data_IF_413525436242
#
_entry.id   IF_413525436242
#
_cell.length_a   1.000
_cell.length_b   1.000
_cell.length_c   1.000
_cell.angle_alpha   90.00
_cell.angle_beta   90.00
_cell.angle_gamma   90.00
#
_symmetry.space_group_name_H-M   'P 1'
#
loop_
_entity.id
_entity.type
_entity.pdbx_description
1 polymer ?
#
# COMPACT_ATOMS: atom_id res chain seq x y z
N UNK A 1 17.13 25.71 -25.15
CA UNK A 1 18.80 25.66 -24.78
C UNK A 1 18.06 25.26 -23.27
N UNK A 2 19.76 24.59 -22.57
CA UNK A 2 20.28 24.07 -21.33
C UNK A 2 20.94 24.81 -20.44
N UNK A 3 20.53 24.63 -19.44
CA UNK A 3 22.05 25.12 -18.64
C UNK A 3 22.89 24.73 -18.04
N UNK A 4 24.08 25.26 -17.44
CA UNK A 4 25.75 24.67 -17.38
C UNK A 4 25.42 23.39 -16.81
N UNK A 5 24.23 22.80 -16.26
CA UNK A 5 23.80 21.56 -15.00
C UNK A 5 23.12 20.59 -16.12
N UNK A 6 22.25 20.92 -17.37
CA UNK A 6 22.11 19.80 -18.76
C UNK A 6 20.47 20.27 -18.50
N UNK A 7 19.49 21.06 -17.36
CA UNK A 7 18.67 21.06 -17.39
C UNK A 7 17.55 21.98 -18.55
N UNK A 8 17.03 21.66 -19.17
CA UNK A 8 15.81 22.32 -20.14
C UNK A 8 15.44 23.60 -18.87
N UNK A 9 15.71 24.68 -19.44
CA UNK A 9 15.95 25.91 -19.37
C UNK A 9 14.63 26.95 -19.99
N UNK A 10 14.40 26.71 -21.43
CA UNK A 10 13.58 27.01 -21.97
C UNK A 10 13.29 26.19 -23.58
N UNK A 11 12.44 25.48 -23.97
CA UNK A 11 11.80 25.40 -25.04
C UNK A 11 10.89 26.56 -25.52
N UNK A 12 11.63 27.08 -26.25
CA UNK A 12 10.63 28.03 -27.73
C UNK A 12 10.01 27.06 -28.55
N UNK A 13 8.84 26.91 -27.91
CA UNK A 13 8.13 26.47 -29.48
C UNK A 13 8.06 27.40 -30.79
N UNK A 14 8.58 27.38 -31.75
CA UNK A 14 8.52 27.93 -33.13
C UNK A 14 7.14 27.99 -33.21
N UNK A 15 6.15 28.88 -32.78
CA UNK A 15 5.10 29.55 -33.17
C UNK A 15 4.50 29.91 -34.75
N UNK A 16 5.93 29.93 -35.29
CA UNK A 16 6.05 30.86 -36.59
C UNK A 16 6.48 30.21 -37.98
N UNK A 17 5.99 28.73 -38.21
CA UNK A 17 6.69 28.23 -39.18
C UNK A 17 5.22 27.83 -40.20
N UNK A 18 3.96 28.59 -39.94
CA UNK A 18 3.47 28.43 -41.06
C UNK A 18 3.31 29.09 -42.06
N UNK A 19 3.32 29.21 -43.26
CA UNK A 19 3.46 28.95 -44.95
C UNK A 19 2.72 30.78 -44.76
N UNK A 20 2.73 31.70 -44.46
CA UNK A 20 2.45 33.30 -44.47
C UNK A 20 1.81 33.45 -45.71
N UNK A 21 0.96 32.80 -46.15
CA UNK A 21 0.40 33.22 -48.17
C UNK A 21 -0.03 34.84 -47.36
N UNK A 22 0.50 35.23 -48.48
CA UNK A 22 -0.50 36.51 -49.38
C UNK A 22 -0.68 37.90 -48.83
N UNK A 23 0.01 39.00 -49.88
CA UNK A 23 -0.79 40.04 -50.24
C UNK A 23 -0.21 41.11 -49.66
N UNK A 24 0.40 41.37 -51.44
CA UNK A 24 0.02 42.54 -52.47
C UNK A 24 1.05 43.52 -51.72
N UNK A 25 1.89 43.95 -53.01
CA UNK A 25 1.93 46.15 -53.00
C UNK A 25 3.48 46.12 -53.61
N UNK A 26 3.63 45.80 -55.13
CA UNK A 26 4.74 46.94 -55.68
C UNK A 26 5.78 47.67 -55.55
N UNK A 27 6.54 47.47 -56.27
CA UNK A 27 8.03 48.03 -56.51
C UNK A 27 8.88 47.39 -57.42
N UNK A 28 9.10 47.78 -58.76
CA UNK A 28 10.14 47.38 -59.50
C UNK A 28 11.74 47.15 -58.64
N UNK A 29 12.47 45.97 -58.44
CA UNK A 29 13.87 46.39 -59.08
C UNK A 29 14.29 44.83 -59.22
N UNK A 30 15.08 44.70 -60.43
CA UNK A 30 15.12 43.47 -61.10
C UNK A 30 16.44 43.11 -60.08
N UNK A 31 16.60 42.24 -58.98
CA UNK A 31 17.06 41.71 -58.32
C UNK A 31 17.36 40.15 -58.73
N UNK A 32 19.06 39.85 -59.27
CA UNK A 32 19.33 39.07 -59.72
C UNK A 32 18.79 37.68 -58.58
N UNK A 33 18.36 36.43 -59.51
CA UNK A 33 18.21 35.39 -58.48
C UNK A 33 19.31 35.20 -57.49
N UNK A 34 19.44 35.20 -56.08
CA UNK A 34 20.61 34.65 -55.17
C UNK A 34 19.75 32.91 -55.22
N UNK A 35 21.09 32.41 -55.78
CA UNK A 35 20.42 30.91 -55.98
C UNK A 35 19.96 30.46 -54.05
N UNK A 36 18.79 30.47 -53.62
CA UNK A 36 18.53 30.09 -52.89
C UNK A 36 19.11 28.86 -52.26
N UNK A 37 19.43 28.86 -51.27
CA UNK A 37 19.85 27.65 -50.32
C UNK A 37 18.69 27.08 -50.69
N UNK A 38 19.04 25.07 -50.14
CA UNK A 38 17.48 23.83 -50.52
C UNK A 38 16.90 24.21 -49.49
N UNK A 39 15.62 25.33 -49.87
CA UNK A 39 14.28 25.24 -48.57
C UNK A 39 14.67 23.27 -48.13
N UNK A 40 15.43 23.13 -46.91
CA UNK A 40 15.49 22.12 -46.05
C UNK A 40 14.02 22.02 -46.12
N UNK A 41 13.77 20.11 -46.96
CA UNK A 41 12.65 19.58 -47.08
C UNK A 41 11.83 19.22 -45.52
N UNK A 42 10.91 19.96 -44.93
CA UNK A 42 10.36 19.45 -43.94
C UNK A 42 10.31 17.75 -43.29
N UNK A 43 10.93 17.50 -42.30
CA UNK A 43 11.51 15.85 -42.25
C UNK A 43 10.50 15.88 -41.01
N UNK A 44 8.98 15.22 -41.52
CA UNK A 44 7.68 14.83 -40.57
C UNK A 44 8.51 14.07 -39.11
N UNK A 45 9.21 13.10 -39.51
CA UNK A 45 10.05 11.83 -39.18
C UNK A 45 10.99 12.55 -38.07
N UNK A 46 11.55 13.52 -38.39
CA UNK A 46 12.56 14.16 -37.62
C UNK A 46 11.98 14.46 -36.49
N UNK A 47 11.27 15.57 -37.29
CA UNK A 47 9.97 16.51 -36.04
C UNK A 47 9.42 15.55 -35.36
N UNK A 48 8.91 14.93 -35.85
CA UNK A 48 8.30 13.84 -34.66
C UNK A 48 8.76 13.03 -33.80
N UNK A 49 10.04 12.56 -34.51
CA UNK A 49 11.32 12.18 -33.28
C UNK A 49 11.78 13.25 -32.29
N UNK A 50 12.10 14.41 -32.62
CA UNK A 50 12.74 14.97 -31.67
C UNK A 50 11.82 15.79 -30.44
N UNK A 51 10.19 15.80 -31.01
CA UNK A 51 9.13 16.27 -30.14
C UNK A 51 8.63 15.34 -29.15
N UNK A 52 8.05 14.28 -30.00
CA UNK A 52 7.49 12.83 -29.34
C UNK A 52 8.37 11.89 -29.04
N UNK A 53 9.75 11.74 -29.66
CA UNK A 53 10.40 10.57 -29.79
C UNK A 53 9.98 9.48 -28.60
N UNK A 54 9.79 10.12 -27.00
CA UNK A 54 9.16 9.44 -25.86
C UNK A 54 8.12 8.53 -26.18
N UNK A 55 6.88 8.82 -26.86
CA UNK A 55 6.04 8.09 -27.30
C UNK A 55 6.37 6.75 -27.45
N UNK A 56 7.58 6.30 -28.17
CA UNK A 56 8.00 4.92 -29.00
C UNK A 56 7.42 4.50 -29.98
N UNK A 57 8.63 3.80 -30.84
CA UNK A 57 8.33 3.84 -32.58
C UNK A 57 6.80 3.61 -33.27
N UNK A 58 5.72 2.86 -32.42
CA UNK A 58 4.78 2.74 -32.79
C UNK A 58 3.35 3.64 -32.71
N UNK A 59 3.55 4.71 -31.70
CA UNK A 59 2.83 5.67 -31.55
C UNK A 59 3.16 6.59 -32.06
N UNK A 60 4.76 6.99 -32.17
CA UNK A 60 5.19 7.96 -33.64
C UNK A 60 4.30 7.73 -35.23
N UNK A 61 4.88 6.72 -35.37
CA UNK A 61 3.99 5.99 -37.06
C UNK A 61 2.81 6.47 -36.70
N UNK A 62 1.74 6.24 -36.29
CA UNK A 62 0.67 6.64 -35.43
C UNK A 62 0.42 8.02 -35.84
N UNK A 63 1.29 9.01 -35.02
CA UNK A 63 1.18 10.32 -34.92
C UNK A 63 1.78 11.10 -36.80
N UNK A 64 2.83 9.86 -37.09
CA UNK A 64 2.97 10.36 -38.71
C UNK A 64 1.78 10.76 -39.19
N UNK A 65 1.15 9.41 -39.42
CA UNK A 65 0.03 9.10 -40.16
C UNK A 65 -0.95 10.29 -40.09
N UNK A 66 -1.51 10.24 -38.74
CA UNK A 66 -2.54 11.31 -38.74
C UNK A 66 -1.57 12.75 -38.73
N UNK A 67 -0.34 13.16 -38.78
CA UNK A 67 -0.11 14.63 -39.02
C UNK A 67 -0.38 14.60 -40.72
N UNK A 68 0.24 13.62 -41.37
CA UNK A 68 -0.09 13.87 -42.73
C UNK A 68 -1.81 13.69 -43.41
N UNK A 69 -2.45 13.32 -42.32
CA UNK A 69 -3.59 12.84 -43.15
C UNK A 69 -4.56 14.54 -42.86
N UNK A 70 -3.86 15.11 -41.54
CA UNK A 70 -4.77 16.16 -41.15
C UNK A 70 -3.76 17.23 -41.89
N UNK A 71 -3.16 17.77 -42.93
CA UNK A 71 -2.07 18.27 -43.16
C UNK A 71 -1.30 19.17 -42.88
N UNK A 72 -0.66 18.72 -41.75
CA UNK A 72 0.16 19.12 -41.00
C UNK A 72 0.24 19.76 -39.68
N UNK A 73 -1.07 19.34 -39.49
CA UNK A 73 -1.21 20.03 -37.36
C UNK A 73 -1.25 18.90 -36.83
N UNK A 74 -0.15 19.46 -35.82
CA UNK A 74 0.41 18.80 -34.89
C UNK A 74 -0.73 18.43 -33.61
N UNK A 75 -1.59 19.38 -33.55
CA UNK A 75 -2.52 19.53 -32.09
C UNK A 75 -3.64 18.14 -32.90
N UNK A 76 -3.81 18.45 -33.72
CA UNK A 76 -4.69 17.33 -34.39
C UNK A 76 -4.28 16.16 -34.59
N UNK A 77 -3.06 15.89 -35.20
CA UNK A 77 -2.59 14.34 -35.07
C UNK A 77 -2.22 13.55 -34.04
N UNK A 78 -2.43 14.82 -32.11
CA UNK A 78 -2.07 14.62 -31.81
C UNK A 78 -3.27 14.21 -30.09
N UNK A 79 -4.47 14.44 -31.21
CA UNK A 79 -5.85 14.03 -30.71
C UNK A 79 -6.37 12.90 -31.46
N UNK A 80 -5.94 12.76 -32.51
CA UNK A 80 -6.08 11.48 -33.79
C UNK A 80 -5.83 10.34 -32.79
N UNK A 81 -4.14 10.35 -32.68
CA UNK A 81 -3.49 9.40 -32.11
C UNK A 81 -3.59 9.25 -31.08
N UNK A 82 -4.37 9.72 -29.43
CA UNK A 82 -5.06 9.78 -28.43
C UNK A 82 -6.04 9.20 -28.46
N UNK A 83 -6.96 8.77 -29.77
CA UNK A 83 -7.92 8.09 -29.76
C UNK A 83 -7.62 6.36 -30.14
N UNK A 84 -6.48 6.39 -30.45
CA UNK A 84 -6.41 4.90 -30.64
C UNK A 84 -6.72 3.95 -30.00
N UNK A 85 -6.32 2.69 -29.55
CA UNK A 85 -5.80 1.78 -28.51
C UNK A 85 -4.78 1.54 -28.17
N UNK A 86 -3.94 1.58 -28.88
CA UNK A 86 -2.39 1.36 -28.83
C UNK A 86 -1.95 2.59 -28.33
N UNK A 87 -2.46 3.78 -27.84
CA UNK A 87 -2.62 5.13 -26.62
C UNK A 87 -3.00 4.48 -26.00
N UNK A 88 -3.85 3.64 -25.52
CA UNK A 88 -4.31 3.68 -24.50
C UNK A 88 -3.88 2.52 -23.54
N UNK A 89 -3.49 1.20 -24.03
CA UNK A 89 -2.83 0.33 -23.51
C UNK A 89 -1.03 1.22 -22.99
N UNK A 90 -0.79 1.75 -23.58
CA UNK A 90 0.90 2.52 -23.42
C UNK A 90 0.39 3.67 -22.44
N UNK A 91 -0.62 4.47 -21.90
CA UNK A 91 -0.90 5.06 -21.30
C UNK A 91 -2.73 5.03 -20.54
N UNK A 92 -2.37 4.13 -19.84
CA UNK A 92 -3.61 3.49 -19.59
C UNK A 92 -3.90 4.50 -17.81
N UNK A 93 -5.08 4.69 -17.93
CA UNK A 93 -5.59 5.45 -17.10
C UNK A 93 -5.40 7.20 -17.21
N UNK A 94 -4.72 7.63 -18.28
CA UNK A 94 -4.13 8.77 -19.02
C UNK A 94 -5.76 9.91 -18.93
N UNK A 95 -6.69 9.16 -19.28
CA UNK A 95 -8.29 9.93 -19.97
C UNK A 95 -8.66 9.67 -18.26
N UNK A 96 -9.99 10.58 -18.03
CA UNK A 96 -10.93 10.73 -17.01
C UNK A 96 -12.19 9.49 -17.23
N UNK A 97 -13.18 9.20 -16.71
CA UNK A 97 -14.25 7.91 -17.04
C UNK A 97 -14.80 8.57 -17.97
N UNK A 98 -14.91 10.06 -18.66
CA UNK A 98 -15.46 9.62 -19.98
C UNK A 98 -14.31 9.19 -21.29
N UNK A 99 -13.70 9.20 -21.24
CA UNK A 99 -12.66 8.87 -21.78
C UNK A 99 -12.07 9.26 -23.22
N UNK A 100 -12.47 10.78 -22.85
CA UNK A 100 -11.76 12.09 -23.89
C UNK A 100 -10.96 12.65 -23.09
N UNK A 101 -10.98 13.14 -22.01
CA UNK A 101 -10.74 13.93 -20.88
C UNK A 101 -9.06 14.05 -20.80
N UNK A 102 -8.34 14.28 -20.39
CA UNK A 102 -7.05 13.89 -20.05
C UNK A 102 -6.94 14.32 -18.34
N UNK A 103 -6.52 13.58 -17.67
CA UNK A 103 -6.15 13.87 -16.39
C UNK A 103 -5.28 14.81 -15.86
N UNK A 104 -4.12 15.03 -16.63
CA UNK A 104 -3.27 15.82 -16.50
C UNK A 104 -3.57 16.81 -17.59
N UNK A 105 -3.50 18.38 -16.75
CA UNK A 105 -3.47 19.22 -17.31
C UNK A 105 -2.34 20.15 -17.86
N UNK A 106 -1.69 19.46 -18.60
CA UNK A 106 -0.38 20.17 -18.92
C UNK A 106 0.02 19.98 -20.43
N UNK A 107 1.33 20.81 -21.05
CA UNK A 107 1.65 20.95 -22.42
C UNK A 107 1.93 19.40 -22.90
N UNK A 108 2.23 18.51 -21.57
CA UNK A 108 2.85 17.88 -22.50
C UNK A 108 2.39 16.46 -21.47
N UNK A 109 1.06 16.27 -21.22
CA UNK A 109 0.37 14.98 -20.30
C UNK A 109 1.42 13.58 -20.10
N UNK A 110 1.31 13.43 -21.40
CA UNK A 110 2.13 11.94 -21.36
C UNK A 110 3.42 11.89 -20.65
N UNK A 111 4.38 12.85 -20.99
CA UNK A 111 5.53 13.20 -20.11
C UNK A 111 5.67 13.13 -18.17
N UNK A 112 4.88 13.69 -18.16
CA UNK A 112 4.36 13.91 -16.63
C UNK A 112 4.02 12.75 -16.05
N UNK A 113 2.69 11.60 -17.17
CA UNK A 113 2.13 10.60 -17.23
C UNK A 113 3.41 9.46 -16.88
N UNK A 114 4.00 9.53 -17.69
CA UNK A 114 5.81 8.54 -17.54
C UNK A 114 6.40 9.09 -16.50
N UNK A 115 6.57 10.37 -15.58
CA UNK A 115 7.42 10.50 -14.75
C UNK A 115 6.79 10.75 -13.73
N UNK A 116 5.86 10.72 -13.75
CA UNK A 116 4.72 10.11 -12.21
C UNK A 116 5.07 8.64 -11.70
N UNK A 117 4.90 7.75 -13.21
CA UNK A 117 4.75 6.18 -12.99
C UNK A 117 6.32 5.77 -12.48
N UNK A 118 7.33 6.71 -12.74
CA UNK A 118 9.00 6.98 -12.69
C UNK A 118 8.99 6.82 -11.19
N UNK A 119 8.59 7.73 -10.74
CA UNK A 119 8.61 8.22 -9.30
C UNK A 119 8.08 7.14 -8.49
N UNK A 120 6.84 6.54 -8.97
CA UNK A 120 6.34 5.32 -8.61
C UNK A 120 7.28 4.14 -7.48
N UNK A 121 7.80 3.66 -9.18
CA UNK A 121 8.95 3.02 -9.51
C UNK A 121 9.79 2.88 -8.85
N UNK A 122 10.81 4.47 -8.25
CA UNK A 122 11.92 4.86 -7.37
C UNK A 122 11.71 4.61 -6.54
N UNK A 123 9.98 5.10 -5.79
CA UNK A 123 9.68 4.72 -4.09
C UNK A 123 9.92 3.20 -4.03
N UNK A 124 8.62 2.11 -5.38
CA UNK A 124 9.29 0.97 -4.42
C UNK A 124 10.57 0.39 -4.89
N UNK A 125 11.46 0.51 -5.26
CA UNK A 125 12.68 0.39 -5.59
C UNK A 125 13.65 1.03 -4.04
N UNK A 126 13.08 2.03 -4.46
CA UNK A 126 13.89 2.33 -2.35
C UNK A 126 13.52 1.70 -1.16
N UNK A 127 12.40 1.07 -1.07
CA UNK A 127 11.82 0.01 -0.58
C UNK A 127 12.34 -1.78 -0.71
N UNK A 128 13.06 -2.13 -1.93
CA UNK A 128 13.38 -3.17 -2.26
C UNK A 128 12.88 -3.99 -2.59
N UNK A 129 10.80 -3.16 -3.06
CA UNK A 129 10.19 -3.93 -3.82
C UNK A 129 10.20 -4.19 -5.15
N UNK A 130 10.25 -4.88 -6.03
CA UNK A 130 9.72 -5.35 -7.37
C UNK A 130 8.81 -4.22 -7.87
N UNK A 131 8.95 -3.11 -8.67
CA UNK A 131 8.03 -2.19 -9.19
C UNK A 131 7.15 -2.91 -10.41
N UNK A 132 7.98 -4.20 -10.79
CA UNK A 132 6.82 -5.03 -12.09
C UNK A 132 5.55 -5.92 -10.89
N UNK A 133 5.77 -6.16 -10.29
CA UNK A 133 4.66 -6.98 -9.32
C UNK A 133 3.30 -5.57 -9.41
N UNK A 134 3.80 -4.29 -9.39
CA UNK A 134 3.26 -2.81 -8.94
C UNK A 134 2.35 -2.34 -9.85
N UNK A 135 2.42 -3.04 -11.30
CA UNK A 135 2.35 -2.32 -12.19
C UNK A 135 0.30 -1.84 -12.52
N UNK A 136 -0.36 -2.52 -11.88
CA UNK A 136 -1.58 -2.28 -11.76
C UNK A 136 -2.32 -1.73 -10.93
N UNK A 137 -1.57 -1.52 -9.49
CA UNK A 137 -1.51 -0.85 -8.89
C UNK A 137 -1.30 0.62 -8.72
N UNK A 138 0.17 1.12 -9.61
CA UNK A 138 0.21 2.13 -10.06
C UNK A 138 -0.62 2.45 -11.41
N UNK A 139 -1.37 1.96 -11.74
CA UNK A 139 -1.78 2.33 -12.75
C UNK A 139 -3.41 2.97 -11.61
N UNK A 140 -3.91 2.26 -10.84
CA UNK A 140 -4.79 2.54 -10.25
C UNK A 140 -5.02 3.44 -9.25
N UNK A 141 -3.68 3.48 -8.74
CA UNK A 141 -2.95 4.96 -7.65
C UNK A 141 -3.39 6.33 -8.63
N UNK A 142 -2.71 6.19 -10.35
CA UNK A 142 -2.96 7.38 -11.03
C UNK A 142 -4.22 7.60 -11.50
N UNK A 143 -5.07 6.71 -11.15
CA UNK A 143 -6.43 6.78 -11.66
C UNK A 143 -7.55 7.41 -10.63
N UNK A 144 -6.67 7.14 -9.91
CA UNK A 144 -7.22 7.70 -8.56
C UNK A 144 -6.57 9.50 -7.61
N UNK A 145 -6.16 9.79 -8.40
CA UNK A 145 -5.10 10.94 -8.49
C UNK A 145 -4.31 11.07 -7.48
N UNK A 146 -3.87 9.77 -7.08
CA UNK A 146 -2.77 9.72 -5.95
C UNK A 146 -1.45 9.98 -6.47
N UNK A 147 -1.11 11.27 -5.45
CA UNK A 147 0.43 12.03 -6.28
C UNK A 147 1.71 11.03 -5.38
N UNK A 148 2.50 11.39 -5.91
CA UNK A 148 3.68 10.68 -6.03
C UNK A 148 4.35 10.36 -4.24
N UNK A 149 4.24 11.63 -3.54
CA UNK A 149 4.18 12.01 -2.69
C UNK A 149 3.66 11.52 -0.99
N UNK A 150 1.91 11.71 -1.66
CA UNK A 150 1.04 10.83 -0.55
C UNK A 150 1.64 8.84 -0.64
N UNK A 151 1.93 9.03 -2.16
CA UNK A 151 2.34 6.88 -2.29
C UNK A 151 3.17 6.52 -1.36
N UNK A 152 4.41 7.46 -1.27
CA UNK A 152 5.58 7.47 -0.74
C UNK A 152 5.30 7.38 0.77
N UNK A 153 4.59 8.36 0.93
CA UNK A 153 4.18 8.36 2.69
C UNK A 153 3.27 7.14 2.83
N UNK A 154 2.44 6.63 2.31
CA UNK A 154 1.86 5.47 2.58
C UNK A 154 2.82 3.75 2.63
N UNK A 155 4.47 4.06 1.53
CA UNK A 155 5.00 3.31 1.89
C UNK A 155 5.63 3.04 3.06
N UNK A 156 6.51 4.00 3.22
CA UNK A 156 6.96 4.33 4.33
C UNK A 156 6.00 3.71 6.13
N UNK A 157 5.12 4.57 6.21
CA UNK A 157 3.68 3.94 7.38
C UNK A 157 3.93 2.50 7.11
N UNK A 158 3.60 2.13 6.62
CA UNK A 158 3.32 0.68 6.30
C UNK A 158 4.74 -0.39 6.17
N UNK A 159 6.10 -0.11 5.78
CA UNK A 159 6.95 -0.46 6.00
C UNK A 159 7.30 -0.44 7.08
N UNK A 160 7.80 0.85 7.66
CA UNK A 160 8.30 0.80 9.19
C UNK A 160 7.46 0.36 10.29
N UNK A 161 6.15 0.29 10.21
CA UNK A 161 5.16 -0.18 10.90
C UNK A 161 5.21 -2.02 10.90
N UNK A 162 5.70 -2.60 9.63
CA UNK A 162 5.08 -4.42 9.28
C UNK A 162 6.91 -4.24 9.49
N UNK A 163 8.41 -4.53 9.46
CA UNK A 163 9.70 -4.46 9.62
C UNK A 163 9.62 -5.17 10.68
N UNK A 164 9.85 -4.68 11.90
CA UNK A 164 9.79 -5.53 12.82
C UNK A 164 9.28 -6.93 13.40
N UNK A 165 7.84 -6.84 12.87
CA UNK A 165 7.11 -8.14 12.86
C UNK A 165 6.86 -9.16 11.58
N UNK A 166 7.53 -8.82 10.85
CA UNK A 166 7.27 -9.52 9.30
C UNK A 166 6.70 -11.04 9.16
N UNK A 167 7.71 -11.35 9.86
CA UNK A 167 7.20 -13.15 9.80
C UNK A 167 6.02 -13.50 10.74
N UNK A 168 5.49 -12.75 11.63
CA UNK A 168 4.57 -12.89 12.56
C UNK A 168 3.20 -12.29 11.55
N UNK A 169 3.44 -11.42 10.82
CA UNK A 169 2.38 -10.93 10.42
C UNK A 169 1.56 -11.39 8.78
N UNK A 170 3.07 -12.20 8.37
CA UNK A 170 2.91 -13.05 7.49
C UNK A 170 1.71 -14.40 7.50
N UNK A 171 2.21 -14.98 8.96
CA UNK A 171 1.47 -16.09 9.44
C UNK A 171 -0.07 -15.53 9.94
N UNK A 172 -0.02 -14.64 10.91
CA UNK A 172 -1.48 -13.90 10.73
C UNK A 172 -2.83 -13.86 9.64
N UNK A 173 -1.61 -13.25 8.36
CA UNK A 173 -2.33 -13.14 6.75
C UNK A 173 -3.14 -14.45 6.41
N UNK A 174 -2.15 -15.54 6.44
CA UNK A 174 -2.27 -16.89 5.97
C UNK A 174 -3.72 -17.09 6.91
N UNK A 175 -3.47 -16.99 8.38
CA UNK A 175 -3.99 -17.75 9.01
C UNK A 175 -5.81 -17.03 9.04
N UNK A 176 -5.91 -15.52 8.60
CA UNK A 176 -7.18 -14.94 8.58
C UNK A 176 -7.43 -15.08 7.44
N UNK A 177 -7.10 -14.86 6.21
CA UNK A 177 -7.26 -14.75 4.98
C UNK A 177 -6.93 -15.84 3.91
N UNK A 178 -7.02 -17.03 4.48
CA UNK A 178 -6.92 -18.01 3.26
C UNK A 178 -7.07 -18.19 2.15
N UNK A 179 -8.06 -17.81 2.26
CA UNK A 179 -9.15 -17.71 0.68
C UNK A 179 -7.88 -16.60 -0.32
N UNK A 180 -7.19 -15.29 0.28
CA UNK A 180 -6.39 -14.78 -0.55
C UNK A 180 -4.46 -15.08 -0.20
N UNK A 181 -4.60 -15.31 0.29
CA UNK A 181 -3.46 -16.31 1.24
C UNK A 181 -3.20 -17.44 1.29
N UNK A 182 -3.66 -18.58 0.35
CA UNK A 182 -3.01 -19.99 0.65
C UNK A 182 -1.88 -20.50 1.80
N UNK A 183 -0.61 -20.46 1.55
CA UNK A 183 0.31 -20.50 2.43
C UNK A 183 1.27 -19.17 2.64
N UNK A 184 1.98 -19.25 3.49
CA UNK A 184 3.28 -18.31 3.54
C UNK A 184 4.25 -18.52 2.36
N UNK A 185 4.27 -18.93 1.74
CA UNK A 185 5.37 -19.06 0.27
C UNK A 185 4.49 -18.20 -0.49
N UNK A 186 3.12 -18.27 -1.00
CA UNK A 186 2.60 -17.42 -1.92
C UNK A 186 2.41 -15.89 -1.11
N UNK A 187 2.99 -15.71 0.03
CA UNK A 187 3.09 -14.51 0.59
C UNK A 187 4.53 -13.27 0.47
N UNK A 188 4.21 -12.58 -0.59
CA UNK A 188 5.74 -12.43 -0.76
C UNK A 188 5.60 -11.15 -0.22
N UNK A 189 6.23 -10.19 -0.06
CA UNK A 189 6.85 -9.33 0.45
C UNK A 189 5.93 -8.11 -0.31
N UNK A 190 5.87 -8.37 -1.89
CA UNK A 190 5.19 -7.31 -2.84
C UNK A 190 3.49 -7.44 -2.15
N UNK A 191 2.77 -9.02 -2.24
CA UNK A 191 1.69 -9.23 -2.08
C UNK A 191 1.12 -8.40 -0.70
N UNK A 192 1.79 -8.10 0.40
CA UNK A 192 1.55 -7.80 1.71
C UNK A 192 1.63 -6.16 1.27
N UNK A 193 2.46 -5.45 1.26
CA UNK A 193 2.74 -4.23 0.40
C UNK A 193 1.37 -3.89 -0.52
N UNK A 194 1.41 -4.81 -1.53
CA UNK A 194 -0.04 -4.51 -2.24
C UNK A 194 -1.15 -4.43 -1.52
N UNK A 195 -1.07 -5.20 -0.45
CA UNK A 195 -2.74 -5.35 0.35
C UNK A 195 -2.64 -4.02 1.03
N UNK A 196 -1.83 -3.26 1.40
CA UNK A 196 -1.54 -1.74 2.56
C UNK A 196 -1.95 -0.41 1.55
N UNK A 197 -1.39 -0.91 0.42
CA UNK A 197 -1.27 0.55 -0.76
C UNK A 197 -2.37 0.77 -1.84
N UNK A 198 -2.87 -0.36 -1.95
CA UNK A 198 -4.25 -0.30 -2.93
C UNK A 198 -5.51 0.98 -2.63
N UNK A 199 -5.75 1.37 -4.12
CA UNK A 199 -5.91 2.80 -3.80
C UNK A 199 -7.18 3.44 -3.02
N UNK A 200 -8.43 2.42 -2.95
CA UNK A 200 -9.20 3.06 -2.25
C UNK A 200 -9.17 3.21 -0.54
N UNK A 201 -7.66 3.02 -0.22
CA UNK A 201 -7.24 3.00 1.13
C UNK A 201 -6.74 4.45 1.84
N UNK A 202 -7.53 5.13 2.38
CA UNK A 202 -7.48 6.18 3.28
C UNK A 202 -5.83 6.05 4.06
N UNK A 203 -4.70 7.01 4.48
CA UNK A 203 -3.55 6.45 5.37
C UNK A 203 -4.43 6.04 7.04
N UNK A 204 -5.57 6.73 7.35
CA UNK A 204 -6.23 6.46 8.78
C UNK A 204 -6.26 4.53 8.46
N UNK A 205 -6.57 3.70 7.08
CA UNK A 205 -7.54 2.98 7.26
C UNK A 205 -5.53 2.26 6.96
N UNK A 206 -5.15 2.46 6.45
CA UNK A 206 -3.62 1.75 6.36
C UNK A 206 -3.03 1.36 7.87
N UNK A 207 -2.65 2.72 8.52
CA UNK A 207 -2.55 2.91 10.12
C UNK A 207 -3.56 1.64 10.94
N UNK A 208 -5.02 1.90 10.65
CA UNK A 208 -5.86 1.05 11.20
C UNK A 208 -5.25 -0.63 10.84
N UNK A 209 -5.09 -0.92 9.53
CA UNK A 209 -4.78 -2.18 9.10
C UNK A 209 -3.65 -3.01 9.73
N UNK A 210 -2.23 -1.68 9.58
CA UNK A 210 -1.18 -2.07 9.79
C UNK A 210 -1.20 -2.25 11.33
N UNK A 211 -2.30 -1.28 12.39
CA UNK A 211 -1.99 -1.95 13.67
C UNK A 211 -2.99 -3.56 14.11
N UNK A 212 -3.85 -3.47 13.71
CA UNK A 212 -4.56 -4.64 13.28
C UNK A 212 -3.55 -6.10 12.97
N UNK A 213 -2.64 -5.57 11.65
CA UNK A 213 -1.71 -6.68 11.94
C UNK A 213 -0.75 -6.88 12.87
N UNK A 214 -0.20 -5.65 13.19
CA UNK A 214 0.82 -6.08 14.63
C UNK A 214 -0.09 -6.44 15.65
N UNK A 215 -0.96 -6.63 15.87
CA UNK A 215 -1.56 -6.85 17.08
C UNK A 215 -1.77 -8.51 16.65
N UNK A 216 -2.46 -8.96 15.61
CA UNK A 216 -2.39 -10.12 15.06
C UNK A 216 -1.01 -10.94 15.41
N UNK A 217 -0.20 -10.18 14.90
CA UNK A 217 1.27 -10.65 14.48
C UNK A 217 1.76 -10.92 16.28
N UNK A 218 1.85 -9.96 16.86
CA UNK A 218 2.40 -10.29 18.60
C UNK A 218 1.75 -11.11 19.19
N UNK A 219 0.52 -11.34 19.23
CA UNK A 219 0.06 -13.25 18.98
C UNK A 219 0.50 -14.57 19.00
N UNK A 220 0.68 -13.87 17.42
CA UNK A 220 1.24 -15.17 16.45
C UNK A 220 2.47 -15.56 16.60
N UNK A 221 3.15 -14.29 17.11
CA UNK A 221 5.27 -14.70 17.89
C UNK A 221 4.68 -15.74 19.02
N UNK A 222 3.81 -15.66 19.77
CA UNK A 222 3.94 -16.50 20.98
C UNK A 222 2.90 -18.01 20.77
N UNK A 223 2.61 -18.48 19.01
CA UNK A 223 1.83 -19.77 19.04
C UNK A 223 -0.03 -19.25 19.55
N UNK A 224 -0.58 -18.03 20.10
CA UNK A 224 -1.56 -17.78 20.04
C UNK A 224 -2.29 -16.90 18.64
N UNK A 225 -3.54 -17.62 19.20
CA UNK A 225 -4.39 -17.15 17.51
C UNK A 225 -4.99 -16.47 17.57
N UNK A 226 -5.37 -15.19 17.47
CA UNK A 226 -7.06 -14.03 17.22
C UNK A 226 -7.31 -14.22 16.08
N UNK A 227 -8.93 -14.27 16.16
CA UNK A 227 -9.34 -13.31 14.82
C UNK A 227 -9.09 -12.08 14.37
N UNK A 228 -9.18 -11.91 13.20
CA UNK A 228 -9.07 -10.22 12.70
C UNK A 228 -10.02 -9.29 13.34
N UNK A 229 -11.42 -10.21 13.80
CA UNK A 229 -12.51 -8.99 14.68
C UNK A 229 -11.81 -8.44 15.80
N UNK A 230 -11.42 -9.58 16.25
CA UNK A 230 -10.76 -9.68 17.84
C UNK A 230 -9.47 -8.86 17.51
N UNK A 231 -8.40 -8.84 17.21
CA UNK A 231 -7.53 -7.98 16.65
C UNK A 231 -7.73 -6.09 16.31
N UNK A 232 -9.20 -6.17 15.70
CA UNK A 232 -9.67 -4.75 15.44
C UNK A 232 -10.24 -4.18 16.59
N UNK A 233 -11.18 -5.50 17.45
CA UNK A 233 -11.43 -4.69 18.41
C UNK A 233 -10.27 -4.17 19.33
N UNK A 234 -9.59 -5.00 19.81
CA UNK A 234 -7.87 -4.10 20.12
C UNK A 234 -7.64 -3.43 19.96
N UNK A 235 -7.50 -2.44 18.97
CA UNK A 235 -6.93 -1.66 18.42
C UNK A 235 -7.51 -0.43 18.36
N UNK A 236 -9.37 -0.95 18.43
CA UNK A 236 -10.51 0.21 18.97
C UNK A 236 -10.26 0.44 20.83
N UNK A 237 -9.74 -0.54 21.30
CA UNK A 237 -9.78 0.21 22.37
C UNK A 237 -8.12 0.56 22.91
N UNK A 238 -7.62 1.15 21.58
CA UNK A 238 -6.27 1.57 22.17
C UNK A 238 -5.20 0.66 22.45
N UNK A 239 -4.96 -0.59 22.06
CA UNK A 239 -3.98 -1.18 22.04
C UNK A 239 -2.77 -1.32 21.27
N UNK A 240 -1.62 -1.01 21.57
CA UNK A 240 -0.60 -1.38 20.31
C UNK A 240 -0.21 -2.08 20.57
N UNK A 241 0.87 -2.76 19.42
CA UNK A 241 1.45 -3.67 19.20
C UNK A 241 2.12 -3.97 20.31
N UNK A 242 3.17 -3.25 20.93
CA UNK A 242 4.09 -3.74 21.79
C UNK A 242 2.97 -3.64 23.20
N UNK A 243 1.90 -3.01 23.57
CA UNK A 243 0.74 -3.52 24.20
C UNK A 243 0.03 -5.21 24.26
N UNK A 244 -0.37 -5.47 23.04
CA UNK A 244 -0.53 -7.01 22.67
C UNK A 244 0.65 -7.49 22.58
N UNK A 245 1.95 -7.47 22.73
CA UNK A 245 2.82 -8.49 22.65
C UNK A 245 3.14 -9.04 24.29
N UNK A 246 2.80 -7.95 25.35
CA UNK A 246 2.87 -8.14 27.12
C UNK A 246 1.67 -9.04 26.95
N UNK A 247 0.22 -8.69 26.65
CA UNK A 247 -0.59 -9.62 26.79
C UNK A 247 -0.31 -10.96 26.14
N UNK A 248 -0.20 -11.01 25.09
CA UNK A 248 0.03 -12.79 24.35
C UNK A 248 1.19 -13.01 25.66
N UNK A 249 2.47 -12.47 26.12
CA UNK A 249 3.05 -13.34 26.69
C UNK A 249 2.45 -14.04 28.40
N UNK A 250 1.72 -13.07 28.58
CA UNK A 250 1.07 -13.10 29.90
C UNK A 250 0.02 -14.39 29.58
N UNK A 251 -0.68 -14.49 28.68
CA UNK A 251 -1.61 -15.40 28.06
C UNK A 251 -1.00 -16.66 28.09
N UNK A 252 0.43 -16.69 27.36
CA UNK A 252 1.18 -17.69 27.09
C UNK A 252 1.38 -18.24 28.38
N UNK A 253 1.73 -17.36 28.88
CA UNK A 253 2.11 -18.28 30.84
C UNK A 253 1.07 -18.54 31.58
N UNK A 254 -0.42 -17.81 31.51
CA UNK A 254 -1.21 -17.87 32.45
C UNK A 254 -2.29 -18.89 31.64
N UNK A 255 -2.51 -18.56 30.86
CA UNK A 255 -4.05 -19.36 30.40
C UNK A 255 -3.72 -20.44 30.86
N UNK A 256 -2.69 -22.19 30.46
CA UNK A 256 -2.89 -22.91 30.53
C UNK A 256 -3.11 -23.67 32.03
N UNK A 257 -2.87 -22.46 33.33
CA UNK A 257 -3.00 -22.84 34.50
C UNK A 257 -4.51 -22.62 34.42
N UNK A 258 -4.69 -21.50 34.07
CA UNK A 258 -6.31 -20.68 34.42
C UNK A 258 -6.80 -21.99 33.72
N UNK A 259 -7.30 -22.61 32.35
CA UNK A 259 -7.86 -23.51 31.63
C UNK A 259 -7.93 -24.94 32.86
N UNK A 260 -6.88 -25.50 33.29
CA UNK A 260 -6.68 -26.61 34.00
C UNK A 260 -7.54 -25.94 35.42
N UNK A 261 -7.58 -24.90 35.89
CA UNK A 261 -8.46 -24.67 37.15
C UNK A 261 -9.86 -24.65 36.56
N UNK A 262 -10.35 -24.14 35.64
CA UNK A 262 -11.70 -24.17 34.80
C UNK A 262 -11.79 -25.36 34.76
N UNK A 263 -11.08 -26.69 33.88
CA UNK A 263 -11.14 -28.12 34.51
C UNK A 263 -11.52 -28.54 36.05
N UNK A 264 -11.06 -28.27 36.52
CA UNK A 264 -10.64 -28.79 37.95
C UNK A 264 -11.86 -28.20 38.78
N UNK A 265 -12.62 -27.05 38.54
CA UNK A 265 -13.42 -26.33 39.56
C UNK A 265 -14.93 -26.41 38.82
N UNK A 266 -14.75 -26.39 37.36
CA UNK A 266 -16.30 -26.54 36.73
C UNK A 266 -16.07 -27.88 35.78
N UNK A 267 -15.62 -28.81 35.60
CA UNK A 267 -15.44 -29.80 34.96
C UNK A 267 -15.30 -29.72 33.36
N UNK A 268 -14.70 -28.48 33.32
CA UNK A 268 -14.93 -28.14 31.73
C UNK A 268 -13.26 -27.13 31.42
N UNK A 269 -12.74 -27.46 30.27
CA UNK A 269 -11.42 -26.29 30.03
C UNK A 269 -11.92 -25.41 29.26
N UNK A 270 -13.08 -25.46 28.21
CA UNK A 270 -13.17 -24.55 27.58
C UNK A 270 -13.92 -23.54 27.83
N UNK A 271 -14.09 -23.13 28.98
CA UNK A 271 -15.14 -22.07 29.40
C UNK A 271 -14.07 -21.33 29.30
N UNK A 272 -13.18 -20.89 29.44
CA UNK A 272 -11.63 -19.89 29.80
C UNK A 272 -10.75 -20.29 28.86
N UNK A 273 -10.74 -19.75 27.69
CA UNK A 273 -9.99 -19.43 26.17
C UNK A 273 -9.06 -18.06 26.67
N UNK A 274 -8.59 -18.15 25.37
CA UNK A 274 -7.75 -16.89 25.17
C UNK A 274 -8.52 -15.79 24.52
N UNK A 275 -10.01 -15.89 24.61
CA UNK A 275 -10.60 -14.68 24.08
C UNK A 275 -11.16 -14.32 25.65
N UNK A 276 -11.38 -14.81 26.49
CA UNK A 276 -11.78 -14.69 27.74
C UNK A 276 -10.60 -13.77 28.89
N UNK A 277 -9.37 -14.53 28.42
CA UNK A 277 -8.36 -13.83 28.47
C UNK A 277 -8.16 -12.63 28.18
N UNK A 278 -7.95 -12.28 27.30
CA UNK A 278 -8.00 -11.12 26.45
C UNK A 278 -8.77 -10.00 26.83
N UNK A 279 -10.28 -10.54 27.20
CA UNK A 279 -11.31 -9.52 27.72
C UNK A 279 -11.35 -9.07 29.27
N UNK A 280 -10.44 -10.13 29.74
CA UNK A 280 -9.82 -9.80 31.23
C UNK A 280 -9.30 -8.76 31.58
N UNK A 281 -7.76 -9.09 30.72
CA UNK A 281 -6.83 -7.85 30.55
C UNK A 281 -7.17 -6.77 30.06
N UNK A 282 -7.75 -6.44 28.98
CA UNK A 282 -7.74 -5.10 28.32
C UNK A 282 -8.82 -4.49 28.65
N UNK A 283 -10.11 -5.27 28.98
CA UNK A 283 -11.44 -4.73 29.83
C UNK A 283 -11.98 -4.37 30.83
N UNK A 284 -10.95 -5.57 31.98
CA UNK A 284 -11.07 -5.37 32.93
C UNK A 284 -12.75 -5.54 33.81
N UNK A 285 -13.73 -5.40 32.86
CA UNK A 285 -15.09 -5.30 33.60
C UNK A 285 -15.87 -6.90 32.58
N UNK A 286 -16.12 -7.52 33.26
CA UNK A 286 -16.99 -8.59 32.49
C UNK A 286 -16.90 -9.99 33.15
N UNK A 287 -18.09 -11.19 32.36
CA UNK A 287 -17.51 -12.48 33.29
C UNK A 287 -16.77 -12.80 33.39
N UNK A 288 -16.00 -12.60 32.13
CA UNK A 288 -14.38 -13.32 32.08
C UNK A 288 -13.43 -12.71 33.38
N UNK A 289 -13.34 -11.49 33.35
CA UNK A 289 -12.50 -10.99 34.47
C UNK A 289 -12.81 -11.61 35.91
N UNK A 290 -14.30 -11.59 36.53
CA UNK A 290 -15.22 -12.61 37.03
C UNK A 290 -14.93 -14.25 37.49
N UNK A 291 -14.61 -14.26 36.33
CA UNK A 291 -14.37 -15.73 36.17
C UNK A 291 -13.07 -16.04 36.42
N UNK A 292 -12.21 -15.38 36.02
CA UNK A 292 -10.48 -15.19 36.06
C UNK A 292 -10.75 -15.69 37.71
N UNK A 293 -11.06 -14.50 38.71
CA UNK A 293 -11.15 -13.66 40.04
C UNK A 293 -11.37 -14.83 41.15
N UNK A 294 -12.92 -15.77 40.17
CA UNK A 294 -13.56 -16.95 40.70
C UNK A 294 -12.25 -18.19 41.09
N UNK A 295 -11.83 -18.69 39.29
CA UNK A 295 -10.98 -19.31 39.48
C UNK A 295 -9.50 -19.34 40.60
N UNK A 296 -9.21 -18.23 40.65
CA UNK A 296 -7.73 -18.10 41.77
C UNK A 296 -8.55 -18.06 43.10
N UNK A 297 -9.82 -17.59 43.63
CA UNK A 297 -9.92 -17.58 44.67
C UNK A 297 -10.24 -18.97 45.11
N UNK A 298 -11.43 -19.39 44.60
CA UNK A 298 -11.19 -21.33 44.74
C UNK A 298 -9.82 -21.97 44.93
N UNK A 299 -8.73 -21.52 43.92
CA UNK A 299 -7.55 -22.53 44.44
C UNK A 299 -7.22 -21.62 45.34
N UNK A 300 -7.24 -20.88 45.95
CA UNK A 300 -6.76 -20.16 47.12
C UNK A 300 -7.06 -20.52 48.80
N UNK A 301 -8.78 -20.74 48.57
CA UNK A 301 -9.65 -21.10 49.62
C UNK A 301 -8.93 -22.85 49.55
N UNK A 302 -8.99 -23.81 48.55
CA UNK A 302 -8.05 -25.24 48.86
C UNK A 302 -6.44 -25.47 49.68
N UNK A 303 -6.12 -24.14 49.45
CA UNK A 303 -4.46 -24.60 49.77
C UNK A 303 -4.63 -23.90 51.19
N UNK A 304 -5.35 -22.79 51.62
CA UNK A 304 -5.95 -22.83 53.10
C UNK A 304 -6.77 -23.69 53.80
N UNK A 305 -7.32 -24.46 53.17
CA UNK A 305 -8.41 -25.53 54.25
C UNK A 305 -6.66 -26.77 54.04
N UNK A 306 -5.96 -26.97 53.11
CA UNK A 306 -4.50 -28.13 53.21
C UNK A 306 -3.86 -27.72 54.48
N UNK A 307 -3.29 -26.72 54.61
CA UNK A 307 -2.84 -25.93 56.01
C UNK A 307 -3.55 -26.16 57.45
N UNK A 308 -4.95 -25.99 57.01
CA UNK A 308 -5.61 -25.90 58.12
C UNK A 308 -5.91 -27.07 58.99
N UNK A 309 -5.97 -28.13 57.63
CA UNK A 309 -5.93 -29.47 58.19
C UNK A 309 -4.69 -29.95 58.76
N UNK A 310 -3.41 -29.66 58.41
CA UNK A 310 -2.19 -30.07 58.55
C UNK A 310 -2.32 -29.33 60.32
N UNK A 311 -2.38 -28.59 60.36
CA UNK A 311 -2.25 -27.69 61.68
C UNK A 311 -2.87 -28.29 62.70
N UNK A 312 -4.25 -28.99 62.47
CA UNK A 312 -4.89 -29.97 63.73
C UNK A 312 -4.66 -31.61 63.57
N UNK A 313 -3.89 -31.69 62.61
CA UNK A 313 -3.58 -33.15 62.76
C UNK A 313 -2.20 -33.28 63.77
N UNK A 314 -1.24 -31.95 63.85
CA UNK A 314 0.07 -31.74 64.27
C UNK A 314 -0.72 -31.43 66.19
N UNK A 315 -1.92 -31.33 66.20
CA UNK A 315 -2.04 -30.53 67.89
C UNK A 315 -2.55 -31.93 68.35
N UNK A 316 -2.91 -32.19 67.84
CA UNK A 316 -3.79 -33.83 68.31
C UNK A 316 -2.68 -35.02 68.72
N UNK A 317 -1.57 -35.11 68.19
CA UNK A 317 0.00 -35.41 68.84
C UNK A 317 0.72 -35.55 70.39
N UNK A 318 0.19 -34.29 70.95
CA UNK A 318 0.75 -33.99 72.16
C UNK A 318 0.28 -34.20 73.29
N UNK A 319 -0.81 -34.88 73.42
CA UNK A 319 -1.94 -35.20 74.73
C UNK A 319 -2.20 -36.68 74.91
N UNK A 320 -0.84 -37.59 74.84
CA UNK A 320 -0.81 -39.10 74.81
C UNK A 320 0.70 -39.17 75.81
N UNK A 321 0.49 -38.56 76.62
CA UNK A 321 1.81 -39.02 77.46
C UNK A 321 1.97 -38.28 78.81
N UNK A 322 1.36 -38.82 79.68
CA UNK A 322 0.64 -39.02 81.22
C UNK A 322 0.19 -40.00 82.15
#
# INVERSE_FOLDING_TARGET
TRDANGNVVSRTFLKDLGPTGGGGGGGGGEVAPIAGDPVEKFNVKEFAQANYGFLGQELLDLFIDEYNVNGGDADEALRGMRTTQAYKDKFPGIFREDGTTLRIESNTPELDYIKIKEDYRTYLEDYNLNPDYFENQMTDLFTNDVDPSTFANRLDTAYTSLFTQFDAVKQYYVQNYPGIFPSTDDLTDEAIFASFISEDISSDIIEQRVKVSQIGGAFKEEDLTISADQAQRLVSAGLSGTGAQQIAQRAEARLPRLQRLAKRFTGREDIFGLSEFIESEVFGEGAAAQLEERLESEQASVFTRAEGAAATQAGVTGLIEQ
#
